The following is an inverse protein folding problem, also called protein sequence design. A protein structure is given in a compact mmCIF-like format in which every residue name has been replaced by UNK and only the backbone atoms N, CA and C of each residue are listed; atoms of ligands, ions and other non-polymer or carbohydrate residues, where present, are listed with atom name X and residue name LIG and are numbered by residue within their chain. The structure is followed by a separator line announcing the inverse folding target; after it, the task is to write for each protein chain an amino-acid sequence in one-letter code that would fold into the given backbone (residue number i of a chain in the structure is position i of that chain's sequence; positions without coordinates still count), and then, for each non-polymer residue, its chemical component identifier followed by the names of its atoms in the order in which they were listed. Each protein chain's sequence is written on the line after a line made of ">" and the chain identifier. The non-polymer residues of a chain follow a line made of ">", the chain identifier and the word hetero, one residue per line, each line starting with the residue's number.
data_IF_676844126747
#
_entry.id   IF_676844126747
#
_cell.length_a   1.000
_cell.length_b   1.000
_cell.length_c   1.000
_cell.angle_alpha   90.00
_cell.angle_beta   90.00
_cell.angle_gamma   90.00
#
_symmetry.space_group_name_H-M   'P 1'
#
loop_
_entity.id
_entity.type
_entity.pdbx_description
1 polymer ?
#
# COMPACT_ATOMS: atom_id res chain seq x y z
N UNK A 1 -12.98 -9.25 7.14
CA UNK A 1 -11.65 -9.29 7.84
C UNK A 1 -11.60 -7.77 8.79
N UNK A 2 -11.38 -6.65 7.83
CA UNK A 2 -11.35 -5.18 8.42
C UNK A 2 -12.36 -5.01 9.64
N UNK A 3 -13.79 -5.34 8.98
CA UNK A 3 -14.47 -4.80 9.97
C UNK A 3 -14.88 -5.56 11.50
N UNK A 4 -13.92 -7.28 11.58
CA UNK A 4 -14.23 -7.49 12.65
C UNK A 4 -12.94 -7.12 13.74
N UNK A 5 -12.16 -6.22 12.46
CA UNK A 5 -10.89 -5.72 14.10
C UNK A 5 -11.36 -4.09 14.17
N UNK A 6 -12.39 -4.01 13.44
CA UNK A 6 -13.12 -2.26 13.75
C UNK A 6 -12.86 -1.34 12.57
N UNK A 7 -12.16 -1.79 12.02
CA UNK A 7 -11.81 -0.80 11.10
C UNK A 7 -12.24 -0.67 9.72
N UNK A 8 -12.58 0.90 8.99
CA UNK A 8 -13.76 1.17 8.33
C UNK A 8 -12.83 1.42 6.55
N UNK A 9 -11.81 1.48 6.89
CA UNK A 9 -11.20 1.00 5.40
C UNK A 9 -9.51 0.37 5.40
N UNK A 10 -8.99 0.23 4.35
CA UNK A 10 -7.47 -0.30 4.24
C UNK A 10 -6.37 0.69 5.05
N UNK A 11 -6.79 2.05 4.91
CA UNK A 11 -5.78 3.20 5.46
C UNK A 11 -5.74 2.83 7.19
N UNK A 12 -6.91 2.81 7.55
CA UNK A 12 -7.53 2.60 9.04
C UNK A 12 -6.64 1.95 9.33
N UNK A 13 -6.51 0.47 9.04
CA UNK A 13 -5.51 -0.58 9.26
C UNK A 13 -4.16 -0.71 9.14
N UNK A 14 -4.11 -0.07 7.96
CA UNK A 14 -2.44 0.35 7.53
C UNK A 14 -1.64 0.97 8.49
N UNK A 15 -2.56 2.22 9.26
CA UNK A 15 -2.39 3.35 10.52
C UNK A 15 -2.31 2.22 11.85
N UNK A 16 -3.14 1.77 11.96
CA UNK A 16 -3.19 1.04 13.20
C UNK A 16 -2.80 -0.08 13.49
N UNK A 17 -1.78 -0.78 12.12
CA UNK A 17 -0.78 -1.79 12.34
C UNK A 17 0.64 -0.93 12.35
N UNK A 18 0.72 -0.28 11.28
CA UNK A 18 2.08 0.30 10.82
C UNK A 18 2.39 1.48 11.18
N UNK A 19 1.76 2.42 11.93
CA UNK A 19 1.75 3.53 12.25
C UNK A 19 1.70 4.95 10.84
N UNK A 20 2.15 5.82 11.25
CA UNK A 20 2.11 6.80 10.02
C UNK A 20 2.44 6.69 9.01
N UNK A 21 2.44 6.86 7.79
CA UNK A 21 2.32 7.03 6.31
C UNK A 21 3.70 7.65 6.30
N UNK A 22 5.07 7.65 5.23
CA UNK A 22 5.41 8.44 4.99
C UNK A 22 5.09 9.81 4.19
N UNK A 23 5.54 11.09 4.20
CA UNK A 23 4.97 11.89 4.08
C UNK A 23 4.50 11.90 2.22
N UNK A 24 5.97 11.10 1.95
CA UNK A 24 4.94 11.07 0.41
C UNK A 24 5.73 9.64 0.24
N UNK A 25 4.89 9.11 -1.29
CA UNK A 25 5.27 7.91 -1.54
C UNK A 25 5.80 7.91 -2.47
N UNK A 26 7.10 8.80 -2.81
CA UNK A 26 8.12 8.80 -3.69
C UNK A 26 9.39 8.74 -2.49
N UNK A 27 8.75 8.88 -1.53
CA UNK A 27 9.95 8.40 -0.57
C UNK A 27 10.37 6.98 -0.28
N UNK A 28 8.81 5.95 -0.56
CA UNK A 28 9.55 4.57 -0.62
C UNK A 28 10.31 3.88 -0.81
N UNK A 29 10.64 3.06 -0.27
CA UNK A 29 12.47 2.20 -0.85
C UNK A 29 11.67 0.51 -1.18
N UNK A 30 12.51 -0.03 -2.10
CA UNK A 30 12.40 -1.59 -2.20
C UNK A 30 12.49 -2.49 -0.90
N UNK A 31 10.89 -3.16 -0.91
CA UNK A 31 10.48 -3.55 0.74
C UNK A 31 9.35 -2.83 1.41
N UNK A 32 9.32 -1.54 1.32
CA UNK A 32 8.40 -0.42 1.60
C UNK A 32 6.62 -0.87 1.51
N UNK A 33 5.93 -1.12 2.39
CA UNK A 33 4.65 -1.13 2.27
C UNK A 33 3.71 0.02 1.38
N UNK A 34 2.72 -0.49 0.58
CA UNK A 34 2.17 0.74 -0.24
C UNK A 34 0.97 0.26 -0.40
N UNK A 35 -0.27 1.32 -0.74
CA UNK A 35 -1.86 1.45 -0.69
C UNK A 35 -1.82 2.07 -1.81
N UNK A 36 -2.50 1.26 -2.50
CA UNK A 36 -2.50 1.66 -4.27
C UNK A 36 -3.64 0.89 -5.01
N UNK A 37 -3.83 1.08 -6.51
CA UNK A 37 -4.70 0.62 -6.99
C UNK A 37 -6.23 0.70 -7.39
N UNK A 38 -7.18 0.54 -8.29
CA UNK A 38 -8.37 0.56 -8.11
C UNK A 38 -8.96 -0.98 -8.26
N UNK A 39 -9.47 -1.61 -7.67
CA UNK A 39 -9.62 -1.10 -6.25
C UNK A 39 -8.68 -0.97 -5.31
N UNK A 40 -8.55 -0.18 -4.43
CA UNK A 40 -7.48 -0.47 -3.04
C UNK A 40 -6.88 -1.41 -2.75
N UNK A 41 -5.52 -1.97 -2.81
CA UNK A 41 -5.22 -3.03 -2.03
C UNK A 41 -3.55 -2.28 -1.65
N UNK A 42 -3.29 -3.37 -0.57
CA UNK A 42 -1.51 -3.15 0.05
C UNK A 42 -1.36 -4.33 -1.27
N UNK A 43 0.28 -3.25 -1.49
CA UNK A 43 1.52 -3.77 -2.40
C UNK A 43 2.49 -3.98 -1.84
N UNK A 44 3.39 -4.35 -2.27
CA UNK A 44 5.49 -4.08 -2.01
C UNK A 44 6.07 -2.88 -3.14
N UNK A 45 6.85 -2.24 -2.70
CA UNK A 45 7.64 -1.65 -3.48
C UNK A 45 8.44 -2.49 -3.76
N UNK A 46 9.01 -2.49 -5.58
CA UNK A 46 10.14 -3.32 -5.96
C UNK A 46 10.72 -2.72 -6.89
N UNK A 47 10.60 -1.27 -6.14
CA UNK A 47 11.96 0.03 -6.98
C UNK A 47 11.08 1.31 -7.03
N UNK A 48 11.01 1.70 -8.70
CA UNK A 48 10.52 2.90 -8.93
C UNK A 48 8.82 2.44 -8.78
N UNK A 49 8.30 1.65 -8.46
CA UNK A 49 6.90 0.90 -8.95
C UNK A 49 6.73 -0.04 -7.71
N UNK A 50 5.23 -0.40 -7.71
CA UNK A 50 4.51 -1.17 -7.01
C UNK A 50 4.40 -2.97 -7.27
N UNK A 51 4.49 -4.00 -6.85
CA UNK A 51 3.37 -4.61 -7.25
C UNK A 51 2.29 -5.27 -6.22
N UNK A 52 1.15 -5.80 -7.42
CA UNK A 52 0.08 -5.80 -6.03
C UNK A 52 -0.26 -7.40 -7.02
N UNK A 53 -0.96 -7.90 -5.71
CA UNK A 53 -2.17 -9.14 -6.85
C UNK A 53 -3.58 -8.65 -6.99
N UNK A 54 -3.67 -9.12 -8.22
CA UNK A 54 -5.24 -8.66 -8.51
C UNK A 54 -5.46 -10.30 -8.98
N UNK A 55 -6.74 -10.50 -9.55
CA UNK A 55 -7.12 -11.13 -10.50
C UNK A 55 -6.26 -11.69 -11.74
N UNK A 56 -6.43 -10.82 -12.32
CA UNK A 56 -5.04 -10.85 -13.49
C UNK A 56 -3.46 -11.34 -13.15
N UNK A 57 -3.40 -11.53 -11.79
CA UNK A 57 -2.16 -12.33 -11.32
C UNK A 57 -1.19 -10.35 -11.14
N UNK A 58 0.28 -10.79 -10.50
CA UNK A 58 0.84 -9.88 -10.25
C UNK A 58 0.46 -8.72 -10.96
N UNK A 59 0.24 -7.28 -11.23
CA UNK A 59 0.07 -5.88 -11.49
C UNK A 59 1.32 -5.50 -11.12
N UNK A 60 1.87 -4.47 -12.03
CA UNK A 60 3.10 -3.47 -11.65
C UNK A 60 2.41 -1.88 -11.82
N UNK A 61 2.25 -1.20 -10.44
CA UNK A 61 2.12 0.47 -10.50
C UNK A 61 3.23 1.37 -10.64
N UNK A 62 3.36 2.33 -11.17
CA UNK A 62 4.07 3.32 -10.70
C UNK A 62 3.93 3.80 -9.74
N UNK A 63 4.64 4.16 -8.42
CA UNK A 63 4.73 4.69 -7.18
C UNK A 63 3.98 6.31 -7.17
N UNK A 64 3.84 7.03 -8.23
CA UNK A 64 2.82 7.96 -8.12
C UNK A 64 1.55 7.88 -8.69
N UNK A 65 1.25 6.70 -9.17
CA UNK A 65 0.08 6.64 -8.88
C UNK A 65 -0.57 5.70 -7.85
N UNK A 66 0.10 5.81 -6.36
CA UNK A 66 -0.20 5.22 -5.27
C UNK A 66 -0.37 6.15 -4.15
N UNK A 67 -1.05 5.49 -3.16
CA UNK A 67 -1.42 6.73 -2.54
C UNK A 67 -0.94 7.10 -1.34
N UNK A 68 -0.57 5.74 -0.29
CA UNK A 68 0.38 5.94 1.16
C UNK A 68 1.16 4.70 1.25
N UNK A 69 2.51 5.09 1.56
CA UNK A 69 3.88 3.87 1.96
C UNK A 69 3.96 3.91 2.76
N UNK A 70 4.52 3.10 3.92
CA UNK A 70 5.09 2.77 5.19
C UNK A 70 6.01 2.03 4.96
N UNK A 71 7.19 2.67 6.18
CA UNK A 71 8.57 2.01 6.04
C UNK A 71 8.39 1.05 6.85
N UNK A 72 9.36 -0.09 6.36
CA UNK A 72 8.86 -1.76 7.35
C UNK A 72 10.32 -2.59 8.13
#
# INVERSE_FOLDING_TARGET
>A
MLRRLGWTSLEDGGRALLGDPLEDVRLAQRGDLILGGAPEAFGVVIGATAAFVAPAGLVRLPLSTCRLAWRT
#
